data_IF_227637371077
#
_entry.id   IF_227637371077
#
_cell.length_a   1.000
_cell.length_b   1.000
_cell.length_c   1.000
_cell.angle_alpha   90.00
_cell.angle_beta   90.00
_cell.angle_gamma   90.00
#
_symmetry.space_group_name_H-M   'P 1'
#
loop_
_entity.id
_entity.type
_entity.pdbx_description
1 polymer ?
#
# COMPACT_ATOMS: atom_id res chain seq x y z
N UNK A 1 24.64 -1.78 -1.21
CA UNK A 1 23.46 -0.39 -0.86
C UNK A 1 22.63 -1.44 0.68
N UNK A 2 22.60 0.22 0.80
CA UNK A 2 21.92 -0.12 2.54
C UNK A 2 20.73 -0.59 2.66
N UNK A 3 19.86 -1.68 4.08
CA UNK A 3 18.96 -1.79 4.35
C UNK A 3 18.44 -0.68 4.11
N UNK A 4 18.43 0.53 5.31
CA UNK A 4 17.47 1.87 4.60
C UNK A 4 16.96 2.13 3.72
N UNK A 5 17.74 1.92 2.46
CA UNK A 5 17.66 2.26 1.25
C UNK A 5 16.70 1.86 0.45
N UNK A 6 16.86 0.36 1.06
CA UNK A 6 16.07 -0.49 0.14
C UNK A 6 14.47 -0.19 0.88
N UNK A 7 14.68 0.05 2.63
CA UNK A 7 13.01 -0.32 2.85
C UNK A 7 12.36 1.10 2.56
N UNK A 8 13.63 2.09 2.09
CA UNK A 8 12.80 3.62 1.68
C UNK A 8 12.12 3.00 0.71
N UNK A 9 12.76 2.42 -0.55
CA UNK A 9 12.30 2.33 -2.14
C UNK A 9 10.72 1.52 -2.21
N UNK A 10 10.97 0.40 -1.13
CA UNK A 10 9.88 -0.51 -0.63
C UNK A 10 8.54 0.46 -0.07
N UNK A 11 8.70 1.50 0.72
CA UNK A 11 7.91 2.26 1.20
C UNK A 11 7.48 3.03 0.09
N UNK A 12 8.14 3.76 -0.60
CA UNK A 12 7.67 4.67 -1.36
C UNK A 12 6.73 3.74 -2.78
N UNK A 13 7.25 2.45 -2.85
CA UNK A 13 6.50 1.74 -3.56
C UNK A 13 4.80 1.42 -3.29
N UNK A 14 5.15 1.07 -1.87
CA UNK A 14 3.72 0.76 -1.19
C UNK A 14 2.73 1.95 -1.03
N UNK A 15 3.04 2.91 -0.97
CA UNK A 15 2.69 4.31 -1.01
C UNK A 15 1.84 4.52 -2.52
N UNK A 16 2.48 4.18 -3.43
CA UNK A 16 1.95 4.69 -4.57
C UNK A 16 0.92 3.68 -5.33
N UNK A 17 1.15 2.30 -4.84
CA UNK A 17 0.13 1.12 -5.03
C UNK A 17 -0.75 1.99 -3.96
N UNK A 18 -0.85 1.96 -2.72
CA UNK A 18 -2.12 2.34 -1.77
C UNK A 18 -3.04 3.49 -2.60
N UNK A 19 -2.39 4.53 -3.11
CA UNK A 19 -2.87 6.09 -3.58
C UNK A 19 -3.00 5.37 -4.93
N UNK A 20 -2.73 4.62 -6.01
CA UNK A 20 -3.64 3.81 -7.10
C UNK A 20 -4.90 3.55 -7.11
N UNK A 21 -4.42 2.63 -5.69
CA UNK A 21 -5.75 1.75 -5.43
C UNK A 21 -7.05 2.81 -4.81
N UNK A 22 -6.07 3.81 -3.85
CA UNK A 22 -7.59 4.19 -3.33
C UNK A 22 -7.98 5.29 -4.62
N UNK A 23 -7.65 5.50 -5.53
CA UNK A 23 -8.12 6.47 -6.98
C UNK A 23 -9.39 5.83 -7.48
N UNK A 24 -9.16 4.19 -7.72
CA UNK A 24 -9.94 3.17 -8.25
C UNK A 24 -11.24 3.12 -7.47
N UNK A 25 -10.88 3.46 -6.47
CA UNK A 25 -12.38 3.69 -5.32
C UNK A 25 -12.90 4.96 -5.15
N UNK A 26 -12.34 5.71 -5.53
CA UNK A 26 -12.94 7.35 -5.53
C UNK A 26 -13.09 7.91 -6.92
N UNK A 27 -13.00 6.97 -7.91
CA UNK A 27 -12.80 7.47 -9.68
C UNK A 27 -14.20 6.76 -9.96
N UNK A 28 -15.27 6.28 -8.88
CA UNK A 28 -16.32 5.67 -10.16
C UNK A 28 -15.69 4.06 -10.96
N UNK A 29 -14.78 3.55 -10.69
CA UNK A 29 -14.20 2.88 -11.71
C UNK A 29 -14.73 1.57 -11.00
N UNK A 30 -15.41 1.84 -9.72
CA UNK A 30 -15.83 -0.21 -8.77
C UNK A 30 -17.18 -0.12 -9.24
N UNK A 31 -18.05 -1.15 -9.60
CA UNK A 31 -19.06 -1.50 -10.10
C UNK A 31 -19.98 -2.53 -8.99
N UNK A 32 -19.07 -3.03 -8.14
CA UNK A 32 -19.40 -4.20 -7.64
C UNK A 32 -18.46 -4.06 -6.06
N UNK A 33 -19.58 -4.66 -4.83
CA UNK A 33 -19.03 -4.91 -3.69
C UNK A 33 -18.01 -5.97 -3.82
N UNK A 34 -18.06 -6.66 -4.52
CA UNK A 34 -16.44 -8.06 -4.22
C UNK A 34 -15.46 -6.70 -4.95
N UNK A 35 -15.05 -6.43 -5.82
CA UNK A 35 -14.10 -5.30 -6.60
C UNK A 35 -14.02 -4.29 -5.09
N UNK A 36 -14.83 -4.01 -4.97
CA UNK A 36 -14.33 -2.96 -3.80
C UNK A 36 -13.76 -3.53 -2.31
N UNK A 37 -14.40 -4.82 -1.86
CA UNK A 37 -13.87 -5.20 -0.88
C UNK A 37 -12.33 -6.02 -1.50
N UNK A 38 -11.77 -6.71 -2.74
CA UNK A 38 -10.65 -6.68 -2.64
C UNK A 38 -9.86 -5.63 -2.59
N UNK A 39 -10.15 -4.31 -3.14
CA UNK A 39 -9.13 -3.21 -3.50
C UNK A 39 -8.89 -2.96 -1.95
N UNK A 40 -10.34 -3.00 -0.97
CA UNK A 40 -9.79 -2.51 0.70
C UNK A 40 -8.94 -3.42 1.33
N UNK A 41 -9.12 -5.08 1.15
CA UNK A 41 -8.04 -5.58 1.48
C UNK A 41 -6.77 -5.94 1.14
N UNK A 42 -6.54 -5.24 -0.27
CA UNK A 42 -5.23 -4.82 -0.38
C UNK A 42 -4.57 -3.77 -0.18
N UNK A 43 -4.94 -2.63 -0.21
CA UNK A 43 -5.13 -1.42 0.74
C UNK A 43 -4.83 -1.80 2.34
N UNK A 44 -5.18 -2.33 2.36
CA UNK A 44 -5.14 -3.08 4.48
C UNK A 44 -4.08 -3.54 4.79
N UNK A 45 -3.62 -4.78 3.68
CA UNK A 45 -2.43 -5.42 3.60
C UNK A 45 -1.04 -4.04 3.55
N UNK A 46 -0.98 -3.87 2.39
CA UNK A 46 0.10 -2.69 2.04
C UNK A 46 0.22 -1.22 3.10
N UNK A 47 -0.85 -1.60 4.13
CA UNK A 47 -0.29 -0.63 5.37
C UNK A 47 0.46 -1.06 6.23
N UNK A 48 -0.45 -2.92 6.90
CA UNK A 48 0.35 -3.54 7.29
C UNK A 48 1.86 -4.01 6.77
N UNK A 49 1.88 -3.85 5.54
CA UNK A 49 3.14 -3.96 4.94
C UNK A 49 4.34 -3.06 5.33
N UNK A 50 3.51 -1.69 5.48
CA UNK A 50 3.95 -0.34 5.57
C UNK A 50 4.97 -0.35 7.19
N UNK A 51 3.50 -0.68 7.58
CA UNK A 51 4.07 -0.05 8.97
C UNK A 51 5.20 -1.33 9.53
N UNK A 52 5.18 -2.61 9.34
CA UNK A 52 6.18 -3.39 9.47
C UNK A 52 7.66 -3.08 9.16
N UNK A 53 7.68 -2.44 8.19
CA UNK A 53 8.76 -2.30 7.19
C UNK A 53 9.06 -0.96 8.32
N UNK A 54 8.64 0.01 8.26
CA UNK A 54 8.89 1.36 9.01
C UNK A 54 9.56 0.81 10.75
N UNK A 55 9.12 -0.07 11.41
CA UNK A 55 9.20 -0.64 12.52
C UNK A 55 11.02 -0.79 12.32
N UNK A 56 11.45 -1.59 11.09
CA UNK A 56 12.63 -2.37 11.29
C UNK A 56 13.50 -0.86 10.36
N UNK A 57 13.28 -0.12 9.91
CA UNK A 57 13.81 1.04 9.44
C UNK A 57 14.27 1.92 10.35
N UNK A 58 13.82 1.65 12.28
CA UNK A 58 13.84 2.31 13.68
C UNK A 58 15.27 1.91 14.49
N UNK A 59 15.76 0.87 13.81
CA UNK A 59 16.75 0.39 14.84
C UNK A 59 18.12 1.36 14.89
#
# INVERSE_FOLDING_TARGET
MQLETAINRLIKYINRRTEELSLAVTSGGIDSMTKYNYIIGQITALEATKQELSKKKKI
#
